data_IF_488307559223
#
_entry.id   IF_488307559223
#
_cell.length_a   1.000
_cell.length_b   1.000
_cell.length_c   1.000
_cell.angle_alpha   90.00
_cell.angle_beta   90.00
_cell.angle_gamma   90.00
#
_symmetry.space_group_name_H-M   'P 1'
#
loop_
_entity.id
_entity.type
_entity.pdbx_description
1 polymer ?
#
# COMPACT_ATOMS: atom_id res chain seq x y z
N UNK A 1 6.46 -20.58 -56.75
CA UNK A 1 5.31 -21.47 -55.13
C UNK A 1 5.05 -20.46 -54.35
N UNK A 2 4.02 -19.74 -54.32
CA UNK A 2 4.10 -18.72 -53.30
C UNK A 2 3.68 -19.29 -51.75
N UNK A 3 4.61 -19.17 -50.66
CA UNK A 3 3.92 -19.96 -49.37
C UNK A 3 2.35 -19.07 -48.90
N UNK A 4 1.34 -19.87 -49.06
CA UNK A 4 0.30 -19.15 -48.79
C UNK A 4 0.50 -18.72 -47.13
N UNK A 5 0.28 -17.67 -46.12
CA UNK A 5 0.56 -17.14 -44.89
C UNK A 5 -1.34 -17.41 -44.23
N UNK A 6 -1.67 -18.58 -44.02
CA UNK A 6 -2.58 -18.59 -43.15
C UNK A 6 -2.60 -18.04 -42.02
N UNK A 7 -3.80 -16.92 -41.56
CA UNK A 7 -3.90 -15.98 -40.66
C UNK A 7 -5.17 -16.94 -39.71
N UNK A 8 -4.39 -17.25 -38.90
CA UNK A 8 -5.40 -17.87 -37.91
C UNK A 8 -6.00 -17.35 -36.95
N UNK A 9 -7.05 -16.94 -37.76
CA UNK A 9 -7.99 -15.42 -35.98
C UNK A 9 -8.40 -16.85 -34.99
N UNK A 10 -7.67 -16.29 -33.96
CA UNK A 10 -8.36 -16.48 -32.75
C UNK A 10 -8.87 -15.54 -32.12
N UNK A 11 -9.99 -15.77 -32.67
CA UNK A 11 -11.57 -15.68 -32.13
C UNK A 11 -11.61 -15.90 -30.81
N UNK A 12 -10.82 -15.92 -29.63
CA UNK A 12 -11.12 -15.83 -28.41
C UNK A 12 -11.13 -14.72 -27.42
N UNK A 13 -12.67 -14.26 -27.71
CA UNK A 13 -13.57 -13.24 -27.15
C UNK A 13 -14.35 -13.99 -25.78
N UNK A 14 -13.28 -14.40 -25.22
CA UNK A 14 -13.87 -14.68 -23.53
C UNK A 14 -13.30 -13.25 -23.04
N UNK A 15 -14.92 -13.13 -22.35
CA UNK A 15 -14.32 -12.14 -21.48
C UNK A 15 -13.21 -12.24 -20.63
N UNK A 16 -12.62 -10.89 -19.68
CA UNK A 16 -11.43 -11.41 -19.29
C UNK A 16 -11.64 -11.59 -17.99
N UNK A 17 -10.73 -12.51 -17.42
CA UNK A 17 -11.15 -13.70 -16.49
C UNK A 17 -11.31 -12.38 -15.12
N UNK A 18 -12.35 -12.27 -14.14
CA UNK A 18 -13.00 -11.48 -13.69
C UNK A 18 -11.83 -11.74 -12.40
N UNK A 19 -10.84 -10.64 -11.98
CA UNK A 19 -10.11 -10.81 -10.93
C UNK A 19 -11.08 -10.56 -9.51
N UNK A 20 -10.53 -11.94 -8.90
CA UNK A 20 -11.56 -12.18 -7.67
C UNK A 20 -10.62 -10.88 -6.88
N UNK A 21 -11.62 -9.63 -6.57
CA UNK A 21 -11.16 -8.64 -5.82
C UNK A 21 -11.26 -9.17 -4.42
N UNK A 22 -12.54 -9.90 -3.91
CA UNK A 22 -12.42 -10.11 -2.26
C UNK A 22 -11.29 -11.29 -2.35
N UNK A 23 -11.07 -11.87 -2.52
CA UNK A 23 -9.31 -12.98 -2.56
C UNK A 23 -8.52 -12.25 -2.33
N UNK A 24 -8.25 -11.40 -3.53
CA UNK A 24 -7.39 -10.71 -3.55
C UNK A 24 -7.19 -9.82 -1.97
N UNK A 25 -8.26 -9.11 -1.71
CA UNK A 25 -8.53 -8.25 -0.77
C UNK A 25 -7.58 -9.07 1.12
N UNK A 26 -7.87 -10.00 0.81
CA UNK A 26 -7.54 -11.06 1.77
C UNK A 26 -6.28 -11.14 1.55
N UNK A 27 -5.62 -11.72 0.81
CA UNK A 27 -3.94 -12.02 0.57
C UNK A 27 -3.28 -10.80 0.52
N UNK A 28 -3.68 -9.24 0.34
CA UNK A 28 -3.34 -8.37 0.54
C UNK A 28 -3.17 -8.46 2.48
N UNK A 29 -4.43 -8.81 2.92
CA UNK A 29 -4.46 -8.43 4.55
C UNK A 29 -3.69 -9.68 5.21
N UNK A 30 -3.58 -10.55 4.87
CA UNK A 30 -3.31 -11.71 5.37
C UNK A 30 -1.72 -11.81 5.46
N UNK A 31 -1.41 -11.69 3.97
CA UNK A 31 0.16 -12.08 3.43
C UNK A 31 1.08 -10.44 3.66
N UNK A 32 0.55 -9.87 2.71
CA UNK A 32 1.34 -8.54 2.27
C UNK A 32 1.46 -7.43 3.01
N UNK A 33 0.36 -7.18 4.04
CA UNK A 33 0.24 -5.97 4.88
C UNK A 33 1.16 -5.73 5.82
N UNK A 34 1.24 -7.26 6.27
CA UNK A 34 1.95 -7.81 7.82
C UNK A 34 3.55 -7.38 7.41
N UNK A 35 3.98 -7.39 6.05
CA UNK A 35 5.35 -6.76 6.10
C UNK A 35 5.83 -5.79 6.17
N UNK A 36 4.79 -4.67 6.52
CA UNK A 36 4.75 -3.40 6.97
C UNK A 36 4.99 -3.22 8.12
N UNK A 37 4.70 -3.88 9.16
CA UNK A 37 4.68 -3.82 10.83
C UNK A 37 5.54 -3.18 11.30
N UNK A 38 6.99 -3.65 10.78
CA UNK A 38 8.38 -2.30 11.42
C UNK A 38 8.26 -1.42 10.86
N UNK A 39 7.19 -1.02 9.82
CA UNK A 39 7.18 0.61 9.57
C UNK A 39 6.63 1.33 10.37
N UNK A 40 5.39 0.74 10.72
CA UNK A 40 4.30 1.21 11.77
C UNK A 40 4.90 1.00 12.88
N UNK A 41 5.32 0.55 13.49
CA UNK A 41 5.54 0.25 14.98
C UNK A 41 6.67 1.29 15.04
N UNK A 42 8.05 1.37 14.07
CA UNK A 42 9.09 3.05 14.34
C UNK A 42 8.34 3.66 14.05
N UNK A 43 7.33 4.07 12.98
CA UNK A 43 6.60 5.53 13.45
C UNK A 43 5.50 5.73 14.11
N UNK A 44 4.79 4.96 14.67
CA UNK A 44 4.16 4.51 16.08
C UNK A 44 4.58 4.81 17.23
N UNK A 45 5.86 4.68 17.73
CA UNK A 45 6.42 4.84 18.27
C UNK A 45 7.33 6.53 18.30
N UNK A 46 7.69 6.52 17.05
CA UNK A 46 8.20 8.15 17.22
C UNK A 46 8.15 9.10 17.72
N UNK A 47 6.27 9.07 16.81
CA UNK A 47 4.98 10.39 17.31
C UNK A 47 4.59 9.54 18.87
N UNK A 48 4.70 8.93 19.22
CA UNK A 48 3.93 8.43 20.56
C UNK A 48 2.63 8.72 20.82
N UNK A 49 2.28 7.65 19.72
CA UNK A 49 0.89 7.65 19.53
C UNK A 49 0.15 6.63 20.34
N UNK A 50 -0.65 7.37 20.90
CA UNK A 50 -1.45 7.25 22.12
C UNK A 50 -2.71 7.96 22.08
N UNK A 51 -3.89 7.73 23.41
CA UNK A 51 -4.63 8.62 23.91
C UNK A 51 -5.01 10.25 23.43
N UNK A 52 -4.16 11.11 23.12
CA UNK A 52 -4.12 12.12 22.55
C UNK A 52 -4.09 12.25 20.79
N UNK A 53 -3.94 11.08 20.31
CA UNK A 53 -3.81 10.98 19.29
C UNK A 53 -4.98 10.93 18.05
N UNK A 54 -5.08 11.88 17.27
CA UNK A 54 -6.58 11.88 16.30
C UNK A 54 -5.92 11.94 15.30
N UNK A 55 -5.93 10.25 14.61
CA UNK A 55 -5.20 9.90 13.11
C UNK A 55 -5.74 9.51 12.14
N UNK A 56 -5.63 10.37 10.78
CA UNK A 56 -6.57 10.51 9.78
C UNK A 56 -5.21 9.20 9.05
N UNK A 57 -5.96 7.88 8.60
CA UNK A 57 -5.18 7.23 7.73
C UNK A 57 -5.46 7.01 6.40
N UNK A 58 -4.49 7.71 5.16
CA UNK A 58 -4.79 7.41 3.90
C UNK A 58 -4.34 6.56 3.44
N UNK A 59 -5.38 6.08 2.16
CA UNK A 59 -4.99 4.48 1.66
C UNK A 59 -4.85 3.53 3.09
N UNK A 60 -5.70 3.45 3.18
CA UNK A 60 -5.79 2.92 4.81
C UNK A 60 -5.57 0.80 5.20
N UNK A 61 -5.74 0.24 3.83
CA UNK A 61 -5.88 -1.01 3.22
C UNK A 61 -6.82 -1.82 4.20
N UNK A 62 -6.47 -2.76 4.65
CA UNK A 62 -7.27 -3.79 5.75
C UNK A 62 -7.27 -3.15 7.36
N UNK A 63 -6.53 -1.30 7.21
CA UNK A 63 -6.79 -0.59 8.52
C UNK A 63 -5.66 -1.79 9.67
N UNK A 64 -4.30 -2.61 9.32
CA UNK A 64 -3.55 -3.27 10.19
C UNK A 64 -3.19 -1.62 11.05
N UNK A 65 -2.37 -0.57 10.37
CA UNK A 65 -1.86 0.30 11.20
C UNK A 65 -2.39 1.07 11.67
N UNK A 66 -3.58 1.57 11.38
CA UNK A 66 -4.71 1.87 12.43
C UNK A 66 -5.47 1.46 13.69
N UNK A 67 -5.36 -0.37 13.57
CA UNK A 67 -5.31 -1.20 14.26
C UNK A 67 -4.46 -1.25 15.46
N UNK A 68 -3.04 -0.82 14.71
CA UNK A 68 -2.07 -0.55 15.65
C UNK A 68 -2.12 0.68 16.68
N UNK A 69 -2.57 1.29 15.83
CA UNK A 69 -2.85 2.85 16.78
C UNK A 69 -3.97 3.32 17.85
N UNK A 70 -4.76 2.45 16.98
CA UNK A 70 -6.12 2.44 18.41
C UNK A 70 -6.33 1.30 19.30
N UNK A 71 -5.12 0.36 19.52
CA UNK A 71 -4.43 -0.09 20.39
C UNK A 71 -3.84 0.14 21.88
N UNK A 72 -3.28 1.37 21.05
CA UNK A 72 -2.07 2.36 21.69
C UNK A 72 -3.12 3.36 22.25
N UNK A 73 -4.56 3.38 22.14
CA UNK A 73 -5.50 4.19 23.00
C UNK A 73 -5.79 5.57 21.48
N UNK A 74 -5.18 5.80 20.58
CA UNK A 74 -5.82 6.51 19.17
C UNK A 74 -7.42 6.46 18.97
N UNK A 75 -7.37 7.68 18.41
CA UNK A 75 -9.13 7.71 17.57
C UNK A 75 -8.02 7.79 16.14
N UNK A 76 -9.06 6.83 15.39
CA UNK A 76 -8.68 6.93 14.18
C UNK A 76 -9.60 6.97 13.05
N UNK A 77 -9.42 7.11 12.14
CA UNK A 77 -10.01 7.01 10.69
C UNK A 77 -9.30 6.88 9.77
N UNK A 78 -10.06 5.65 8.38
CA UNK A 78 -9.30 5.27 7.81
C UNK A 78 -9.79 5.63 6.30
N UNK A 79 -9.05 6.17 5.87
CA UNK A 79 -9.96 6.20 4.20
C UNK A 79 -9.51 5.55 3.19
N UNK A 80 -10.08 4.75 2.36
CA UNK A 80 -9.88 3.64 1.09
C UNK A 80 -10.86 3.83 0.24
N UNK A 81 -10.35 3.45 -1.14
CA UNK A 81 -10.96 3.60 -2.29
C UNK A 81 -11.62 2.42 -2.65
N UNK A 82 -11.26 0.57 -2.05
CA UNK A 82 -11.12 -0.45 -2.01
C UNK A 82 -12.36 -0.71 -1.33
N UNK A 83 -13.56 -1.15 -1.62
CA UNK A 83 -14.68 -1.46 -0.46
C UNK A 83 -14.16 -3.08 0.02
N UNK A 84 -13.55 -3.93 -0.71
CA UNK A 84 -12.93 -4.90 0.23
C UNK A 84 -12.15 -4.83 1.05
N UNK A 85 -11.00 -4.25 0.76
CA UNK A 85 -10.43 -3.75 1.98
C UNK A 85 -10.73 -2.89 3.41
N UNK A 86 -11.40 -2.36 2.81
CA UNK A 86 -12.65 -1.42 4.22
C UNK A 86 -13.30 -2.79 4.79
N UNK A 87 -13.79 -3.88 4.16
CA UNK A 87 -14.52 -4.36 4.55
C UNK A 87 -13.91 -5.18 5.74
N UNK A 88 -12.40 -5.69 5.72
CA UNK A 88 -11.66 -6.12 6.16
C UNK A 88 -11.16 -4.79 7.48
N UNK A 89 -11.27 -3.94 7.13
CA UNK A 89 -10.92 -3.11 8.31
C UNK A 89 -12.13 -2.74 9.23
N UNK A 90 -13.06 -2.73 8.57
CA UNK A 90 -14.37 -2.80 9.44
C UNK A 90 -14.54 -4.25 10.40
N UNK A 91 -14.19 -4.63 9.66
CA UNK A 91 -14.12 -6.01 10.52
C UNK A 91 -13.33 -6.22 11.75
N UNK A 92 -12.02 -5.51 11.77
CA UNK A 92 -10.85 -5.49 12.68
C UNK A 92 -11.10 -3.86 13.76
N UNK A 93 -11.45 -3.19 13.11
CA UNK A 93 -12.14 -1.83 14.22
C UNK A 93 -12.75 -1.75 14.41
N UNK A 94 -14.09 -2.29 14.18
CA UNK A 94 -15.34 -2.35 14.62
C UNK A 94 -16.26 -3.49 14.60
N UNK A 95 -15.63 -4.42 14.98
CA UNK A 95 -16.08 -5.49 15.58
C UNK A 95 -17.27 -5.85 16.63
N UNK A 96 -18.45 -6.26 15.98
CA UNK A 96 -19.41 -6.56 16.92
C UNK A 96 -19.36 -6.25 18.74
N UNK A 97 -20.24 -5.81 19.02
CA UNK A 97 -20.10 -5.58 20.57
C UNK A 97 -20.38 -7.19 20.68
N UNK A 98 -19.92 -7.60 21.77
CA UNK A 98 -20.24 -8.97 21.98
C UNK A 98 -21.60 -9.05 23.22
N UNK A 99 -22.35 -9.76 23.79
CA UNK A 99 -23.31 -9.62 24.08
C UNK A 99 -23.41 -9.23 25.39
N UNK A 100 -23.69 -7.87 25.77
CA UNK A 100 -23.88 -6.81 27.28
C UNK A 100 -22.61 -6.36 27.68
N UNK A 101 -21.70 -6.19 26.38
CA UNK A 101 -20.52 -5.14 26.15
C UNK A 101 -20.99 -3.97 26.21
N UNK A 102 -20.85 -3.04 26.60
CA UNK A 102 -20.73 -2.00 26.67
C UNK A 102 -20.02 -1.47 25.57
N UNK A 103 -20.25 -0.45 24.36
CA UNK A 103 -19.28 0.17 23.92
C UNK A 103 -18.61 1.46 24.43
N UNK A 104 -16.90 0.68 24.81
CA UNK A 104 -16.16 1.08 25.16
C UNK A 104 -15.65 1.96 24.21
N UNK A 105 -16.33 3.51 23.70
CA UNK A 105 -15.67 3.71 22.69
C UNK A 105 -14.89 3.97 22.18
N UNK A 106 -13.78 2.99 21.33
CA UNK A 106 -12.73 3.31 20.38
C UNK A 106 -13.08 4.14 19.26
N UNK A 107 -12.91 4.70 19.30
CA UNK A 107 -13.32 6.27 18.26
C UNK A 107 -12.45 5.64 16.82
N UNK A 108 -12.93 4.73 16.10
CA UNK A 108 -12.57 4.19 14.74
C UNK A 108 -13.35 4.60 13.86
N UNK A 109 -13.47 5.14 12.30
CA UNK A 109 -14.57 5.72 11.53
C UNK A 109 -13.26 4.89 10.15
N UNK A 110 -14.40 4.29 9.52
CA UNK A 110 -13.83 3.80 8.26
C UNK A 110 -14.79 4.49 6.75
N UNK A 111 -14.00 4.95 5.89
CA UNK A 111 -14.80 5.55 5.39
C UNK A 111 -14.26 5.23 3.84
N UNK A 112 -15.29 5.13 2.80
CA UNK A 112 -14.98 4.77 1.69
C UNK A 112 -14.55 6.02 0.42
N UNK A 113 -13.95 6.65 0.06
CA UNK A 113 -13.72 7.20 -1.02
C UNK A 113 -12.62 8.26 -0.54
N UNK A 114 -12.54 9.27 -0.77
CA UNK A 114 -11.96 10.40 -0.50
C UNK A 114 -10.80 11.25 0.69
N UNK A 115 -9.88 11.77 1.10
CA UNK A 115 -9.92 12.50 2.28
C UNK A 115 -10.97 13.25 2.66
N UNK A 116 -11.43 14.21 1.36
CA UNK A 116 -12.71 14.80 1.90
C UNK A 116 -14.14 14.26 2.79
N UNK A 117 -14.21 12.74 2.32
CA UNK A 117 -15.62 12.25 2.72
C UNK A 117 -15.31 11.69 4.61
N UNK A 118 -14.04 12.20 4.73
CA UNK A 118 -13.31 11.70 6.25
C UNK A 118 -13.79 13.20 7.25
N UNK A 119 -14.39 14.20 6.21
CA UNK A 119 -14.33 15.72 7.01
C UNK A 119 -15.81 14.99 7.47
N UNK A 120 -15.55 15.86 8.93
CA UNK A 120 -16.68 15.87 10.19
C UNK A 120 -16.70 17.60 10.59
N UNK A 121 -17.30 18.47 10.53
CA UNK A 121 -17.56 19.76 10.76
C UNK A 121 -17.69 19.78 12.37
N UNK A 122 -18.20 18.68 13.16
CA UNK A 122 -18.31 18.63 14.76
C UNK A 122 -16.78 17.90 15.27
N UNK A 123 -16.28 17.00 14.71
CA UNK A 123 -15.28 16.52 14.97
C UNK A 123 -13.56 16.98 15.05
N UNK A 124 -12.96 16.89 16.08
CA UNK A 124 -11.69 18.28 16.20
C UNK A 124 -10.75 17.31 15.07
N UNK A 125 -10.11 18.50 14.75
CA UNK A 125 -9.17 18.47 13.92
C UNK A 125 -7.88 17.56 13.73
N UNK A 126 -7.37 16.55 12.99
CA UNK A 126 -6.86 15.57 13.26
C UNK A 126 -5.27 16.01 13.34
N UNK A 127 -4.46 15.83 14.52
CA UNK A 127 -3.32 15.71 15.00
C UNK A 127 -2.04 15.13 14.01
N UNK A 128 -2.53 13.72 13.44
CA UNK A 128 -1.90 13.14 12.61
C UNK A 128 -2.43 12.32 11.42
N UNK A 129 -1.83 13.12 10.20
CA UNK A 129 -2.37 11.70 8.98
C UNK A 129 -0.92 11.33 8.88
N UNK A 130 -1.32 9.40 8.57
CA UNK A 130 -0.40 8.89 7.57
C UNK A 130 -0.88 8.28 6.50
N UNK A 131 0.25 7.58 5.26
CA UNK A 131 0.15 7.35 3.90
C UNK A 131 1.31 6.64 4.55
N UNK A 132 0.91 5.27 4.40
CA UNK A 132 1.34 4.00 4.67
C UNK A 132 1.81 3.28 3.46
N UNK A 133 1.03 3.47 2.13
CA UNK A 133 1.25 2.73 0.95
C UNK A 133 2.23 3.79 0.62
N UNK A 134 3.26 2.89 0.21
CA UNK A 134 4.79 3.33 -0.01
C UNK A 134 4.79 3.57 -1.70
N UNK A 135 4.96 4.91 -1.83
CA UNK A 135 5.47 5.57 -3.30
C UNK A 135 6.76 4.91 -3.46
N UNK A 136 7.36 5.16 -4.80
CA UNK A 136 8.47 4.93 -5.78
C UNK A 136 8.35 3.66 -6.18
N UNK A 137 7.21 3.16 -6.66
CA UNK A 137 7.89 1.99 -7.70
C UNK A 137 6.84 2.25 -8.53
N UNK A 138 5.97 3.10 -8.77
CA UNK A 138 4.95 3.30 -10.11
C UNK A 138 5.18 5.25 -10.27
N UNK A 139 5.22 5.12 -11.78
CA UNK A 139 5.37 6.66 -12.32
C UNK A 139 4.36 7.86 -11.85
N UNK A 140 3.48 7.23 -11.30
CA UNK A 140 2.63 8.51 -10.94
C UNK A 140 2.42 8.70 -9.44
N UNK A 141 2.53 7.61 -8.45
CA UNK A 141 2.04 7.41 -7.28
C UNK A 141 2.26 8.62 -6.40
N UNK A 142 3.81 9.66 -6.48
CA UNK A 142 3.78 11.26 -6.04
C UNK A 142 2.78 11.66 -6.58
N UNK A 143 2.24 11.81 -7.63
CA UNK A 143 1.12 12.46 -7.98
C UNK A 143 0.03 12.54 -7.20
N UNK A 144 -0.59 11.19 -6.93
CA UNK A 144 -1.59 10.76 -6.40
C UNK A 144 -1.97 10.95 -5.28
N UNK A 145 -0.11 10.65 -4.58
CA UNK A 145 0.08 10.96 -3.29
C UNK A 145 -0.39 12.51 -2.82
N UNK A 146 0.31 13.34 -3.80
CA UNK A 146 0.21 15.15 -3.87
C UNK A 146 -1.42 15.35 -3.61
N UNK A 147 -2.43 14.64 -4.41
CA UNK A 147 -3.40 15.09 -4.39
C UNK A 147 -4.50 14.83 -3.01
N UNK A 148 -4.07 13.52 -2.62
CA UNK A 148 -4.68 13.09 -1.09
C UNK A 148 -4.03 14.06 -0.26
N UNK A 149 -2.96 14.67 -0.18
CA UNK A 149 -2.53 15.17 0.71
C UNK A 149 -3.41 16.79 0.79
N UNK A 150 -3.40 17.24 -0.58
CA UNK A 150 -4.08 18.13 -0.56
C UNK A 150 -5.45 18.22 0.11
N UNK A 151 -5.98 17.02 -0.26
CA UNK A 151 -7.63 17.30 0.25
C UNK A 151 -7.66 17.16 1.70
N UNK A 152 -6.27 16.54 2.53
CA UNK A 152 -6.11 15.75 3.94
C UNK A 152 -5.65 16.51 4.58
N UNK A 153 -5.11 17.50 4.29
CA UNK A 153 -4.14 18.95 4.96
C UNK A 153 -5.72 19.54 5.59
N UNK A 154 -6.25 20.17 5.00
CA UNK A 154 -7.57 20.86 5.35
C UNK A 154 -7.96 20.21 6.67
N UNK A 155 -8.31 18.91 6.44
CA UNK A 155 -8.62 18.55 8.47
C UNK A 155 -8.02 18.11 9.61
N UNK A 156 -6.50 18.73 9.10
CA UNK A 156 -5.32 18.77 10.15
C UNK A 156 -5.81 20.47 10.86
N UNK A 157 -4.95 19.89 12.24
CA UNK A 157 -4.55 20.97 13.07
C UNK A 157 -2.99 21.61 12.50
N UNK A 158 -3.11 22.84 12.33
CA UNK A 158 -1.60 23.79 12.28
C UNK A 158 -0.56 22.83 13.55
N UNK A 159 0.17 22.55 13.01
CA UNK A 159 1.39 21.52 13.31
C UNK A 159 1.01 20.09 13.62
N UNK A 160 -0.03 19.43 13.01
CA UNK A 160 -0.23 18.54 12.83
C UNK A 160 0.97 17.55 12.16
N UNK A 161 1.03 16.43 12.15
CA UNK A 161 2.31 15.89 12.22
C UNK A 161 1.66 14.63 10.91
N UNK A 162 2.59 14.78 9.45
CA UNK A 162 1.95 14.41 8.34
C UNK A 162 2.76 12.96 7.98
N UNK A 163 2.86 11.68 8.46
CA UNK A 163 3.72 11.17 7.47
C UNK A 163 3.36 10.10 6.21
N UNK A 164 4.96 10.21 5.48
CA UNK A 164 5.04 9.84 4.16
C UNK A 164 6.04 8.56 4.38
N UNK A 165 5.39 7.39 3.39
CA UNK A 165 6.14 6.12 3.06
C UNK A 165 6.62 6.04 1.78
N UNK A 166 7.70 5.72 1.57
CA UNK A 166 8.18 5.27 0.40
C UNK A 166 9.25 4.26 0.00
N UNK A 167 9.32 3.44 -0.89
CA UNK A 167 10.79 2.62 -0.75
C UNK A 167 11.86 2.81 -0.60
N UNK A 168 12.74 2.30 -0.22
CA UNK A 168 14.16 2.53 0.02
C UNK A 168 14.69 2.40 -1.82
N UNK A 169 16.40 2.46 -1.69
CA UNK A 169 16.87 2.78 -2.58
C UNK A 169 16.86 0.92 -3.42
N UNK A 170 16.49 1.06 -5.08
CA UNK A 170 16.36 -0.33 -4.85
C UNK A 170 17.65 -0.83 -4.92
N UNK A 171 18.59 -1.10 -4.94
CA UNK A 171 19.83 -1.63 -4.03
C UNK A 171 19.79 -2.43 -2.43
N UNK A 172 18.57 -1.52 -2.00
CA UNK A 172 18.83 -1.88 -0.70
C UNK A 172 17.02 -2.72 -0.56
N UNK A 173 16.27 -3.16 -1.89
CA UNK A 173 15.02 -3.46 -1.58
C UNK A 173 15.08 -4.87 -2.75
N UNK A 174 15.25 -6.24 -2.46
CA UNK A 174 15.17 -7.23 -3.27
C UNK A 174 14.08 -7.24 -4.21
N UNK A 175 12.74 -7.07 -3.15
CA UNK A 175 11.79 -7.08 -4.23
C UNK A 175 11.41 -6.00 -5.83
N UNK A 176 12.84 -5.03 -5.67
CA UNK A 176 13.07 -4.19 -6.99
C UNK A 176 13.20 -5.40 -8.20
N UNK A 177 13.71 -6.61 -7.92
CA UNK A 177 13.57 -7.32 -9.31
C UNK A 177 12.65 -8.39 -9.70
N UNK A 178 11.69 -8.50 -8.97
CA UNK A 178 10.55 -8.96 -9.23
C UNK A 178 9.79 -7.87 -9.72
N UNK A 179 9.37 -6.63 -9.21
CA UNK A 179 8.87 -5.49 -9.56
C UNK A 179 9.46 -5.07 -11.19
N UNK A 180 10.26 -5.53 -11.63
CA UNK A 180 10.57 -5.50 -12.68
C UNK A 180 9.71 -6.19 -13.80
N UNK A 181 9.54 -7.43 -13.28
CA UNK A 181 8.94 -8.58 -14.08
C UNK A 181 7.71 -7.64 -14.36
N UNK A 182 7.13 -7.41 -13.40
CA UNK A 182 5.84 -5.98 -13.78
C UNK A 182 5.50 -5.58 -15.00
N UNK A 183 6.65 -4.40 -14.45
CA UNK A 183 7.02 -3.83 -16.11
C UNK A 183 6.76 -4.39 -17.35
N UNK A 184 7.67 -5.32 -17.13
CA UNK A 184 8.32 -5.94 -18.90
C UNK A 184 7.01 -6.52 -19.47
N UNK A 185 6.12 -6.96 -18.90
CA UNK A 185 5.09 -7.83 -18.98
C UNK A 185 4.29 -6.28 -19.46
N UNK A 186 3.90 -5.58 -18.89
CA UNK A 186 2.65 -4.47 -19.04
C UNK A 186 2.67 -4.00 -20.61
N UNK A 187 3.86 -3.41 -20.78
CA UNK A 187 4.21 -3.23 -22.97
C UNK A 187 5.50 -3.21 -22.69
N UNK A 188 6.24 -3.92 -23.27
CA UNK A 188 8.05 -4.30 -24.10
C UNK A 188 8.11 -3.14 -24.11
N UNK A 189 7.21 -2.15 -25.05
CA UNK A 189 7.84 -0.97 -25.90
C UNK A 189 7.28 0.50 -24.64
N UNK A 190 6.35 0.11 -24.29
CA UNK A 190 6.35 1.47 -22.93
C UNK A 190 6.85 0.76 -21.59
N UNK A 191 7.39 -0.29 -21.14
CA UNK A 191 8.10 -0.81 -20.30
C UNK A 191 8.62 0.75 -19.09
N UNK A 192 9.50 1.49 -19.93
CA UNK A 192 10.21 2.75 -19.34
C UNK A 192 8.85 3.47 -18.74
N UNK A 193 7.89 3.66 -18.67
CA UNK A 193 7.07 4.51 -18.23
C UNK A 193 6.00 4.01 -17.02
N UNK A 194 5.79 3.11 -16.73
CA UNK A 194 5.51 2.29 -16.02
C UNK A 194 5.87 1.73 -14.62
N UNK A 195 6.74 1.50 -14.53
CA UNK A 195 7.73 1.21 -13.10
C UNK A 195 8.92 2.14 -13.58
N UNK A 196 8.76 2.91 -11.75
CA UNK A 196 10.15 3.76 -12.23
C UNK A 196 10.46 3.96 -10.14
N UNK A 197 12.50 3.63 -10.23
CA UNK A 197 12.40 3.59 -8.77
C UNK A 197 12.68 4.28 -8.01
N UNK A 198 11.94 4.30 -6.63
CA UNK A 198 12.72 5.38 -5.90
C UNK A 198 14.03 6.20 -5.74
N UNK A 199 13.32 7.28 -6.01
CA UNK A 199 14.60 8.46 -5.86
C UNK A 199 14.48 8.60 -4.11
N UNK A 200 16.09 9.68 -4.29
CA UNK A 200 16.13 9.45 -3.10
C UNK A 200 15.47 10.63 -2.10
N UNK A 201 14.75 11.72 -2.98
CA UNK A 201 13.96 13.15 -2.32
C UNK A 201 12.53 12.83 -2.70
N UNK A 202 12.02 11.73 -3.38
CA UNK A 202 10.66 11.53 -3.66
C UNK A 202 9.40 12.34 -2.93
N UNK A 203 9.93 11.75 -1.46
CA UNK A 203 8.78 12.05 -0.56
C UNK A 203 9.11 13.73 0.05
N UNK A 204 10.22 14.14 -0.28
CA UNK A 204 10.12 15.78 0.28
C UNK A 204 9.71 16.37 -0.94
N UNK A 205 9.97 15.70 -2.44
CA UNK A 205 9.29 16.70 -3.33
C UNK A 205 8.09 16.79 -2.71
N UNK A 206 7.21 15.58 -3.27
CA UNK A 206 5.90 15.63 -2.16
C UNK A 206 5.12 16.25 -1.12
N UNK A 207 6.11 16.48 -0.25
CA UNK A 207 6.00 17.29 1.20
C UNK A 207 5.88 18.71 0.69
N UNK A 208 6.83 18.95 -0.33
CA UNK A 208 7.25 20.14 -0.34
C UNK A 208 6.00 21.03 -1.17
N UNK A 209 5.67 20.52 -2.43
CA UNK A 209 4.10 20.89 -3.20
C UNK A 209 3.19 20.22 -2.41
N UNK A 210 2.77 19.86 -1.22
CA UNK A 210 1.44 19.70 -0.72
C UNK A 210 1.96 21.24 0.57
N UNK A 211 2.74 22.07 0.29
CA UNK A 211 3.02 23.11 1.83
C UNK A 211 3.27 23.00 2.81
N UNK A 212 3.81 21.30 3.13
CA UNK A 212 4.57 20.86 4.53
C UNK A 212 5.72 21.37 4.87
N UNK A 213 6.01 21.56 5.82
CA UNK A 213 7.57 21.62 6.50
C UNK A 213 8.02 20.46 7.11
N UNK A 214 8.85 20.22 6.63
CA UNK A 214 9.94 18.93 6.58
C UNK A 214 10.28 18.63 7.97
N UNK A 215 10.15 18.22 8.87
CA UNK A 215 10.83 17.74 10.34
C UNK A 215 11.87 16.77 10.64
N UNK A 216 11.35 15.64 10.10
CA UNK A 216 12.27 14.42 10.06
C UNK A 216 11.81 12.93 8.98
N UNK A 217 13.01 12.55 9.16
CA UNK A 217 13.21 11.52 8.29
C UNK A 217 13.62 9.92 8.69
N UNK A 218 13.42 8.82 8.12
CA UNK A 218 14.10 7.76 8.63
C UNK A 218 13.96 6.20 7.52
N UNK A 219 14.32 5.67 7.95
CA UNK A 219 14.78 3.96 7.52
C UNK A 219 14.44 2.97 8.34
N UNK A 220 13.31 2.10 7.98
CA UNK A 220 13.02 0.96 8.39
C UNK A 220 13.29 -0.40 7.43
N UNK A 221 13.75 -1.36 8.17
CA UNK A 221 14.08 -2.65 7.33
C UNK A 221 12.71 -3.40 7.64
N UNK A 222 11.89 -3.93 6.69
CA UNK A 222 10.94 -4.28 6.57
C UNK A 222 11.10 -5.44 5.54
N UNK A 223 11.98 -6.81 6.11
CA UNK A 223 11.89 -7.87 5.04
C UNK A 223 10.70 -8.90 5.18
N UNK A 224 10.38 -8.88 3.27
CA UNK A 224 9.17 -9.77 2.76
C UNK A 224 9.66 -11.05 3.01
N UNK A 225 8.59 -12.08 4.00
CA UNK A 225 8.89 -13.11 4.04
C UNK A 225 7.81 -14.26 4.17
N UNK A 226 8.00 -15.25 3.48
CA UNK A 226 6.19 -15.86 2.90
C UNK A 226 7.16 -17.40 3.12
N UNK A 227 5.51 -17.89 3.39
CA UNK A 227 6.25 -19.67 3.76
C UNK A 227 6.67 -20.29 2.34
N UNK A 228 5.90 -19.70 1.24
CA UNK A 228 6.58 -20.49 -0.08
C UNK A 228 6.57 -19.64 -1.01
N UNK A 229 6.35 -19.85 -2.33
CA UNK A 229 6.50 -19.22 -3.35
C UNK A 229 5.26 -18.91 -3.57
N UNK A 230 4.11 -19.92 -3.29
CA UNK A 230 2.80 -19.58 -3.69
C UNK A 230 1.90 -18.30 -3.08
N UNK A 231 2.57 -18.32 -1.92
CA UNK A 231 1.68 -17.62 -1.21
C UNK A 231 2.88 -15.91 -1.26
N UNK A 232 4.29 -16.06 -2.04
CA UNK A 232 4.76 -15.04 -2.07
C UNK A 232 4.04 -14.31 -3.45
N UNK A 233 3.68 -15.43 -4.40
CA UNK A 233 3.18 -14.76 -5.56
C UNK A 233 1.83 -14.04 -5.12
N UNK A 234 0.79 -14.96 -4.66
CA UNK A 234 -0.38 -14.66 -4.06
C UNK A 234 -0.23 -12.60 -3.38
N UNK A 235 0.58 -12.88 -2.59
CA UNK A 235 1.01 -11.57 -1.70
C UNK A 235 1.63 -10.52 -2.75
N UNK A 236 2.35 -10.79 -3.68
CA UNK A 236 2.87 -9.46 -4.32
C UNK A 236 1.67 -9.21 -5.10
N UNK A 237 0.78 -10.21 -6.07
CA UNK A 237 -0.45 -9.80 -7.02
C UNK A 237 -1.11 -8.74 -6.38
N UNK A 238 -1.48 -8.99 -4.82
CA UNK A 238 -2.65 -8.48 -3.95
C UNK A 238 -1.80 -7.42 -4.10
N UNK A 239 -1.06 -7.11 -4.28
CA UNK A 239 -0.42 -4.91 -4.03
C UNK A 239 -1.08 -4.49 -5.16
N UNK A 240 -1.44 -4.97 -6.33
CA UNK A 240 -1.65 -3.89 -7.44
C UNK A 240 -1.01 -3.35 -8.38
N UNK A 241 0.19 -4.13 -8.16
CA UNK A 241 1.87 -3.67 -8.95
C UNK A 241 1.42 -4.41 -10.21
N UNK A 242 1.07 -5.42 -10.21
CA UNK A 242 1.46 -6.42 -11.51
C UNK A 242 0.20 -6.17 -12.40
N UNK A 243 -1.19 -5.41 -12.03
CA UNK A 243 -2.28 -5.79 -12.80
C UNK A 243 -2.13 -4.95 -14.30
N UNK A 244 -1.27 -4.15 -15.02
CA UNK A 244 -0.73 -4.02 -16.03
C UNK A 244 -0.37 -5.10 -16.88
N UNK A 245 0.46 -6.05 -15.98
CA UNK A 245 0.84 -6.92 -16.79
C UNK A 245 -0.47 -8.16 -17.07
N UNK A 246 -1.14 -8.42 -15.97
CA UNK A 246 -2.00 -9.11 -15.80
C UNK A 246 -3.24 -8.80 -17.54
N UNK A 247 -3.44 -7.44 -17.06
CA UNK A 247 -4.35 -6.74 -18.44
C UNK A 247 -3.36 -7.39 -19.88
N UNK A 248 -2.38 -7.14 -19.80
CA UNK A 248 -1.80 -7.68 -21.36
C UNK A 248 -1.90 -8.62 -21.74
N UNK A 249 -1.28 -9.53 -20.31
CA UNK A 249 -1.10 -11.30 -20.78
C UNK A 249 -2.29 -12.27 -19.75
N UNK A 250 -2.17 -12.51 -19.14
CA UNK A 250 -3.03 -13.32 -17.97
C UNK A 250 -2.49 -13.40 -16.54
N UNK A 251 -3.14 -13.80 -15.81
CA UNK A 251 -2.44 -13.49 -14.28
C UNK A 251 -1.72 -15.17 -13.84
N UNK A 252 -2.43 -16.25 -14.53
CA UNK A 252 -1.64 -17.05 -14.53
C UNK A 252 0.28 -17.15 -15.31
N UNK A 253 0.21 -16.39 -16.60
CA UNK A 253 1.23 -16.17 -16.83
C UNK A 253 2.00 -15.27 -16.06
N UNK A 254 1.71 -14.14 -15.51
CA UNK A 254 1.78 -13.16 -15.03
C UNK A 254 2.65 -13.91 -13.30
N UNK A 255 1.81 -14.69 -12.88
CA UNK A 255 2.13 -15.67 -11.21
C UNK A 255 3.52 -16.81 -12.10
N UNK A 256 3.18 -17.24 -13.01
CA UNK A 256 4.51 -17.71 -13.46
C UNK A 256 6.12 -17.08 -13.43
N UNK A 257 5.84 -16.24 -13.69
CA UNK A 257 7.25 -14.76 -14.41
C UNK A 257 7.29 -14.26 -13.23
N UNK A 258 6.63 -14.27 -12.25
CA UNK A 258 7.09 -13.78 -10.63
C UNK A 258 7.67 -14.97 -9.69
N UNK A 259 7.25 -16.07 -9.84
CA UNK A 259 7.61 -17.54 -9.35
C UNK A 259 9.00 -18.06 -10.04
N UNK A 260 9.24 -17.75 -11.09
CA UNK A 260 10.52 -17.70 -11.66
C UNK A 260 11.95 -16.63 -11.13
N UNK A 261 11.12 -14.91 -11.12
CA UNK A 261 11.77 -13.92 -10.09
C UNK A 261 11.63 -13.86 -9.10
N UNK A 262 11.56 -14.85 -8.33
CA UNK A 262 11.36 -14.73 -6.89
C UNK A 262 12.43 -16.22 -6.47
N UNK A 263 13.14 -17.29 -7.60
CA UNK A 263 13.89 -18.17 -7.38
C UNK A 263 15.25 -17.64 -6.84
N UNK A 264 15.84 -16.76 -6.77
CA UNK A 264 17.47 -16.31 -6.02
C UNK A 264 16.86 -16.03 -4.35
N UNK A 265 15.30 -16.06 -4.28
CA UNK A 265 15.34 -15.59 -2.64
C UNK A 265 14.64 -16.65 -2.13
N UNK A 266 14.61 -17.71 -2.48
CA UNK A 266 14.10 -19.20 -1.90
C UNK A 266 15.13 -19.80 -1.29
N UNK A 267 15.04 -20.18 -0.35
CA UNK A 267 15.13 -20.97 0.73
C UNK A 267 15.72 -22.82 0.98
N UNK A 268 16.41 -22.89 1.18
CA UNK A 268 16.49 -24.34 1.40
C UNK A 268 15.17 -25.13 1.87
N UNK A 269 14.53 -24.25 2.74
CA UNK A 269 13.99 -24.93 3.60
C UNK A 269 12.51 -24.46 3.02
N UNK A 270 12.46 -24.13 1.99
CA UNK A 270 11.23 -23.81 0.52
C UNK A 270 10.72 -22.35 0.64
N UNK A 271 10.95 -21.73 2.32
CA UNK A 271 10.44 -20.06 2.26
C UNK A 271 11.29 -19.00 1.33
N UNK A 272 10.52 -17.80 1.10
CA UNK A 272 10.80 -17.15 0.60
C UNK A 272 11.20 -15.57 1.12
N UNK A 273 12.42 -14.89 0.84
CA UNK A 273 13.14 -14.14 2.00
C UNK A 273 13.51 -12.89 1.04
N UNK A 274 13.13 -11.54 0.68
CA UNK A 274 13.59 -10.68 0.40
C UNK A 274 13.69 -9.60 1.30
N UNK A 275 15.17 -9.17 1.43
CA UNK A 275 15.40 -7.98 2.30
C UNK A 275 15.39 -6.61 1.70
N UNK A 276 13.90 -5.90 2.51
CA UNK A 276 13.61 -4.62 1.87
C UNK A 276 13.84 -3.19 3.00
N UNK A 277 14.05 -2.11 2.28
CA UNK A 277 14.39 -1.39 3.75
C UNK A 277 12.83 -0.06 3.00
N UNK A 278 11.97 0.63 3.53
CA UNK A 278 11.06 1.51 3.43
C UNK A 278 12.06 2.47 4.31
N UNK A 279 11.30 3.63 3.13
CA UNK A 279 12.16 5.18 4.12
C UNK A 279 10.47 5.60 5.01
N UNK A 280 10.62 6.50 5.70
CA UNK A 280 9.18 7.31 5.96
C UNK A 280 10.35 8.82 6.22
N UNK A 281 9.19 9.66 6.07
CA UNK A 281 9.48 11.36 6.28
C UNK A 281 8.57 11.86 6.95
N UNK A 282 8.56 12.36 8.14
CA UNK A 282 7.64 13.30 8.89
C UNK A 282 7.58 14.80 8.35
N UNK A 283 6.74 14.97 8.26
CA UNK A 283 6.33 16.84 7.78
C UNK A 283 5.48 17.38 8.89
N UNK A 284 5.22 18.57 8.59
CA UNK A 284 4.32 19.22 9.14
C UNK A 284 3.48 20.31 9.19
N UNK A 285 2.05 20.31 9.09
CA UNK A 285 0.96 21.13 8.37
C UNK A 285 1.72 22.47 9.08
N UNK A 286 1.46 23.53 8.28
CA UNK A 286 1.98 25.01 8.90
C UNK A 286 0.61 25.79 8.75
#
# INVERSE_FOLDING_TARGET
MTPTLVRHHLSHAGSPPRVNLGARARDWSEIQERMLVPLYETVHERLEVGPATRLLGLRCGSGLALLMAATRGAAVTGVDSSPERLALARERLLPDPAPGARARGRAARIVEGTPRDAADAQAPAYNLITAFDPIGCRADDAGRLGDLLAEATPLAEVGAAVVLAGWGPPERCATSSVLRVAARLADPLRSAGSWRPARRDDLEEVAQRAGLRIDGSGRVSCPFGYADVDSAVRGLLSTGLFDAGISATDEEQVGKEVAEALHPHRRADGTVWMPNVFRYLIARVR
#
